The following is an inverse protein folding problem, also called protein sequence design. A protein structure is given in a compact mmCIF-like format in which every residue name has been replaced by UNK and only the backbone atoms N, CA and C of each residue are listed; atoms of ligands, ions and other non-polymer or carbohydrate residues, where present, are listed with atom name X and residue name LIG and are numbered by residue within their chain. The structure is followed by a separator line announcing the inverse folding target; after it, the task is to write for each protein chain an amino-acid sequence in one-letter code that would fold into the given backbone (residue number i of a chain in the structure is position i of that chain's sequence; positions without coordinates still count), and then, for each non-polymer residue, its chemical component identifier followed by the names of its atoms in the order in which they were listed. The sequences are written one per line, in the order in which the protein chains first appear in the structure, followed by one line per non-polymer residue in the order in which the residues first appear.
data_IF_006443177375
#
_entry.id   IF_006443177375
#
_cell.length_a   1.000
_cell.length_b   1.000
_cell.length_c   1.000
_cell.angle_alpha   90.00
_cell.angle_beta   90.00
_cell.angle_gamma   90.00
#
_symmetry.space_group_name_H-M   'P 1'
#
loop_
_entity.id
_entity.type
_entity.pdbx_description
1 polymer ?
#
# COMPACT_ATOMS: atom_id res chain seq x y z
N UNK A 1 50.68 -2.33 -20.06
CA UNK A 1 49.94 -2.14 -19.63
C UNK A 1 50.16 -1.50 -18.38
N UNK A 2 49.81 0.00 -17.95
CA UNK A 2 49.96 0.95 -16.65
C UNK A 2 49.15 -0.27 -15.24
N UNK A 3 49.68 0.25 -14.58
CA UNK A 3 48.71 -0.25 -13.22
C UNK A 3 47.40 0.36 -13.05
N UNK A 4 46.82 1.24 -13.63
CA UNK A 4 45.89 2.14 -13.42
C UNK A 4 45.43 1.47 -14.18
N UNK A 5 45.72 1.34 -15.60
CA UNK A 5 44.80 0.12 -16.58
C UNK A 5 44.22 -0.91 -16.14
N UNK A 6 45.66 -1.88 -15.37
CA UNK A 6 44.81 -3.01 -14.72
C UNK A 6 43.53 -2.92 -13.78
N UNK A 7 43.91 -1.13 -12.76
CA UNK A 7 42.79 -1.22 -11.78
C UNK A 7 41.48 -0.65 -12.35
N UNK A 8 41.40 -0.01 -13.32
CA UNK A 8 40.52 0.71 -14.30
C UNK A 8 39.45 -0.93 -14.72
N UNK A 9 39.96 -1.73 -15.41
CA UNK A 9 39.52 -3.03 -15.68
C UNK A 9 38.73 -3.79 -14.54
N UNK A 10 39.29 -3.75 -13.63
CA UNK A 10 39.43 -5.05 -12.81
C UNK A 10 37.93 -4.41 -11.73
N UNK A 11 37.81 -2.77 -12.07
CA UNK A 11 36.44 -2.16 -11.31
C UNK A 11 35.45 -2.20 -12.50
N UNK A 12 35.64 -2.13 -13.33
CA UNK A 12 34.60 -2.26 -14.83
C UNK A 12 34.19 -3.82 -14.86
N UNK A 13 35.19 -4.76 -14.66
CA UNK A 13 34.55 -5.82 -14.34
C UNK A 13 33.81 -6.51 -13.27
N UNK A 14 33.62 -5.71 -12.34
CA UNK A 14 33.44 -5.74 -10.72
C UNK A 14 31.98 -5.57 -11.13
N UNK A 15 31.94 -3.92 -11.33
CA UNK A 15 30.64 -3.47 -11.71
C UNK A 15 29.78 -3.81 -12.67
N UNK A 16 30.73 -4.45 -13.83
CA UNK A 16 30.07 -5.26 -14.46
C UNK A 16 28.84 -6.89 -14.69
N UNK A 17 29.55 -7.24 -13.47
CA UNK A 17 29.55 -8.32 -12.38
C UNK A 17 28.03 -8.13 -11.39
N UNK A 18 27.66 -6.78 -11.23
CA UNK A 18 27.08 -6.48 -10.95
C UNK A 18 25.27 -6.54 -11.21
N UNK A 19 25.29 -6.54 -12.89
CA UNK A 19 24.38 -6.82 -13.40
C UNK A 19 23.82 -8.48 -13.33
N UNK A 20 24.95 -9.15 -13.26
CA UNK A 20 24.47 -10.66 -13.00
C UNK A 20 23.25 -10.72 -12.27
N UNK A 21 23.40 -9.93 -11.46
CA UNK A 21 21.93 -9.73 -10.14
C UNK A 21 20.76 -9.57 -10.51
N UNK A 22 20.46 -8.33 -11.41
CA UNK A 22 19.32 -7.98 -12.36
C UNK A 22 18.98 -9.35 -13.35
N UNK A 23 19.99 -9.72 -14.37
CA UNK A 23 19.98 -11.05 -14.89
C UNK A 23 19.66 -12.22 -13.98
N UNK A 24 19.74 -12.74 -12.62
CA UNK A 24 19.31 -13.38 -12.01
C UNK A 24 17.72 -13.09 -11.58
N UNK A 25 17.53 -11.83 -11.48
CA UNK A 25 15.87 -11.40 -11.05
C UNK A 25 14.94 -11.59 -12.34
N UNK A 26 15.71 -11.16 -14.06
CA UNK A 26 14.69 -11.58 -14.84
C UNK A 26 14.51 -12.93 -15.14
N UNK A 27 15.33 -13.80 -14.34
CA UNK A 27 15.23 -15.31 -14.50
C UNK A 27 14.38 -15.74 -14.06
N UNK A 28 13.34 -15.13 -12.81
CA UNK A 28 12.60 -15.49 -11.86
C UNK A 28 11.24 -15.53 -12.67
N UNK A 29 10.12 -16.56 -12.28
CA UNK A 29 8.82 -15.81 -12.55
C UNK A 29 8.27 -15.29 -11.90
N UNK A 30 7.12 -14.38 -12.98
CA UNK A 30 6.76 -13.27 -12.77
C UNK A 30 5.00 -14.05 -12.13
N UNK A 31 4.24 -13.54 -10.89
CA UNK A 31 2.92 -13.70 -10.69
C UNK A 31 2.42 -12.61 -11.16
N UNK A 32 1.24 -12.63 -12.21
CA UNK A 32 0.46 -11.71 -12.21
C UNK A 32 -0.64 -11.92 -12.03
N UNK A 33 -1.57 -11.26 -11.98
CA UNK A 33 -2.96 -11.33 -11.69
C UNK A 33 -3.61 -12.23 -13.15
N UNK A 34 -4.95 -12.88 -13.23
CA UNK A 34 -4.64 -13.57 -14.44
C UNK A 34 -6.47 -12.64 -14.33
N UNK A 35 -7.32 -11.77 -14.84
CA UNK A 35 -8.69 -11.41 -15.02
C UNK A 35 -9.57 -12.68 -15.27
N UNK A 36 -9.07 -13.63 -16.46
CA UNK A 36 -10.26 -14.59 -16.50
C UNK A 36 -10.40 -15.45 -15.02
N UNK A 37 -9.55 -15.13 -13.72
CA UNK A 37 -10.05 -15.86 -12.70
C UNK A 37 -11.05 -15.05 -11.80
N UNK A 38 -11.88 -14.21 -12.44
CA UNK A 38 -13.87 -13.46 -12.36
C UNK A 38 -14.40 -14.55 -13.48
N UNK A 39 -13.73 -15.09 -13.99
CA UNK A 39 -14.88 -15.05 -15.39
C UNK A 39 -15.77 -16.43 -14.98
N UNK A 40 -17.20 -15.76 -14.60
CA UNK A 40 -18.70 -16.50 -14.58
C UNK A 40 -18.52 -16.24 -12.94
N UNK A 41 -17.67 -15.68 -12.03
CA UNK A 41 -18.06 -15.46 -10.28
C UNK A 41 -19.08 -14.36 -10.63
N UNK A 42 -20.23 -14.51 -9.97
CA UNK A 42 -21.10 -13.36 -9.59
C UNK A 42 -20.40 -12.24 -9.06
N UNK A 43 -20.95 -10.66 -9.58
CA UNK A 43 -20.59 -9.86 -8.44
C UNK A 43 -20.59 -9.91 -6.46
N UNK A 44 -21.69 -10.57 -6.53
CA UNK A 44 -22.40 -11.11 -4.98
C UNK A 44 -21.05 -11.96 -4.39
N UNK A 45 -19.79 -12.35 -5.05
CA UNK A 45 -19.07 -12.93 -4.42
C UNK A 45 -18.30 -12.26 -4.61
N UNK A 46 -18.06 -10.79 -5.19
CA UNK A 46 -16.73 -10.11 -4.79
C UNK A 46 -16.27 -9.86 -3.43
N UNK A 47 -14.86 -10.05 -3.32
CA UNK A 47 -14.78 -9.59 -1.52
C UNK A 47 -15.20 -7.69 -1.55
N UNK A 48 -15.45 -7.80 -0.13
CA UNK A 48 -15.37 -6.43 0.47
C UNK A 48 -14.16 -5.60 0.31
N UNK A 49 -13.89 -4.56 -0.01
CA UNK A 49 -13.13 -3.37 -0.41
C UNK A 49 -12.85 -2.17 0.73
N UNK A 50 -11.97 -1.94 1.57
CA UNK A 50 -11.86 -1.07 2.05
C UNK A 50 -10.34 -0.44 1.43
N UNK A 51 -10.76 1.03 1.42
CA UNK A 51 -9.95 1.36 0.14
C UNK A 51 -9.53 2.72 2.00
N UNK A 52 -8.24 2.96 2.28
CA UNK A 52 -7.93 4.07 3.75
C UNK A 52 -7.42 4.88 2.04
N UNK A 53 -7.93 6.04 2.43
CA UNK A 53 -7.30 7.20 1.91
C UNK A 53 -6.41 8.19 3.15
N UNK A 54 -5.08 8.15 3.07
CA UNK A 54 -4.57 9.17 3.87
C UNK A 54 -4.13 10.18 3.10
N UNK A 55 -4.54 11.24 4.52
CA UNK A 55 -4.73 12.69 3.79
C UNK A 55 -4.10 13.79 4.67
N UNK A 56 -2.97 14.41 4.46
CA UNK A 56 -2.17 15.14 5.21
C UNK A 56 -1.93 16.66 4.59
N UNK A 57 -2.67 17.64 5.02
CA UNK A 57 -2.27 19.07 4.09
C UNK A 57 -2.52 18.81 2.77
N UNK A 58 -3.31 18.24 2.05
CA UNK A 58 -3.78 17.62 0.61
C UNK A 58 -4.53 18.95 0.49
N UNK A 59 -4.52 19.24 -0.89
CA UNK A 59 -4.97 20.48 -1.61
C UNK A 59 -6.64 19.86 -1.78
N UNK A 60 -7.54 20.30 -2.09
CA UNK A 60 -9.25 20.09 -2.43
C UNK A 60 -8.74 19.89 -3.88
N UNK A 61 -8.26 20.41 -4.38
CA UNK A 61 -7.90 20.23 -6.07
C UNK A 61 -7.41 18.49 -6.27
N UNK A 62 -6.45 18.16 -5.83
CA UNK A 62 -5.95 17.27 -5.92
C UNK A 62 -6.78 15.57 -5.39
N UNK A 63 -7.37 16.31 -3.98
CA UNK A 63 -8.28 14.84 -3.36
C UNK A 63 -9.47 14.94 -4.66
N UNK A 64 -10.31 15.61 -5.27
CA UNK A 64 -11.30 15.72 -6.15
C UNK A 64 -10.71 14.59 -7.21
N UNK A 65 -9.30 15.26 -7.86
CA UNK A 65 -8.65 14.54 -8.98
C UNK A 65 -9.16 13.01 -8.68
N UNK A 66 -8.86 12.09 -7.29
CA UNK A 66 -8.18 10.87 -7.15
C UNK A 66 -9.98 10.69 -7.01
N UNK A 67 -10.92 10.94 -6.35
CA UNK A 67 -12.54 11.30 -6.16
C UNK A 67 -12.75 10.23 -7.79
N UNK A 68 -12.53 11.47 -8.22
CA UNK A 68 -13.24 11.81 -9.68
C UNK A 68 -12.69 10.28 -10.43
N UNK A 69 -11.26 9.43 -10.31
CA UNK A 69 -11.18 8.71 -10.68
C UNK A 69 -11.55 7.15 -10.12
N UNK A 70 -11.82 7.48 -8.85
CA UNK A 70 -12.33 6.32 -7.90
C UNK A 70 -13.56 5.88 -7.98
N UNK A 71 -14.58 7.26 -8.90
CA UNK A 71 -15.68 7.17 -9.21
C UNK A 71 -16.22 6.16 -10.14
N UNK A 72 -15.13 6.36 -11.46
CA UNK A 72 -14.96 4.90 -12.31
C UNK A 72 -14.21 3.67 -12.24
N UNK A 73 -14.32 3.23 -10.88
CA UNK A 73 -14.02 2.06 -10.97
C UNK A 73 -15.28 1.14 -11.20
N UNK A 74 -14.74 0.07 -12.14
CA UNK A 74 -15.74 -1.08 -12.39
C UNK A 74 -15.96 -1.80 -11.34
N UNK A 75 -16.62 -1.87 -10.23
CA UNK A 75 -16.82 -2.29 -9.11
C UNK A 75 -17.96 -2.13 -8.55
N UNK A 76 -18.68 -3.35 -7.57
CA UNK A 76 -20.41 -3.26 -7.54
C UNK A 76 -19.93 -1.70 -6.09
N UNK A 77 -20.68 -1.10 -5.94
CA UNK A 77 -20.58 -0.29 -5.00
C UNK A 77 -21.71 -0.41 -3.59
N UNK A 78 -21.77 -1.14 -3.24
CA UNK A 78 -21.83 -1.79 -2.47
C UNK A 78 -20.90 -2.83 -1.71
N UNK A 79 -20.25 -3.49 -2.65
CA UNK A 79 -18.80 -4.05 -2.54
C UNK A 79 -17.73 -3.46 -2.17
N UNK A 80 -17.61 -1.69 -1.66
CA UNK A 80 -16.24 -0.75 -1.37
C UNK A 80 -16.80 -0.01 -0.65
N UNK A 81 -15.69 0.19 -0.15
CA UNK A 81 -16.23 1.64 0.53
C UNK A 81 -14.35 2.77 0.71
N UNK A 82 -14.21 3.95 0.77
CA UNK A 82 -13.10 5.02 0.46
C UNK A 82 -13.55 5.33 1.89
N UNK A 83 -12.35 5.33 2.45
CA UNK A 83 -12.31 5.97 4.27
C UNK A 83 -11.11 6.77 4.06
N UNK A 84 -11.60 7.99 3.54
CA UNK A 84 -10.45 9.15 3.92
C UNK A 84 -9.90 9.15 5.77
N UNK A 85 -8.95 9.48 5.93
CA UNK A 85 -8.37 9.55 7.02
C UNK A 85 -7.15 10.56 7.58
N UNK A 86 -8.01 11.54 7.77
CA UNK A 86 -7.19 13.13 8.17
C UNK A 86 -6.80 13.01 9.73
N UNK A 87 -5.64 13.55 10.15
CA UNK A 87 -5.60 14.32 11.49
C UNK A 87 -6.93 14.77 12.10
N UNK A 88 -7.49 14.56 13.32
CA UNK A 88 -8.58 15.27 13.54
C UNK A 88 -8.38 17.25 13.86
N UNK A 89 -6.85 17.06 14.47
CA UNK A 89 -6.72 18.53 13.97
C UNK A 89 -5.72 19.26 12.69
N UNK A 90 -5.71 18.61 11.53
CA UNK A 90 -6.05 19.04 10.42
C UNK A 90 -7.45 19.27 9.73
N UNK A 91 -7.98 20.73 10.61
CA UNK A 91 -9.47 21.32 10.25
C UNK A 91 -9.72 21.23 8.84
N UNK A 92 -8.75 22.52 8.15
CA UNK A 92 -9.06 22.41 7.10
C UNK A 92 -8.85 21.34 5.35
N UNK A 93 -8.45 20.63 6.11
CA UNK A 93 -8.37 19.00 5.06
C UNK A 93 -9.80 18.19 5.66
N UNK A 94 -10.04 18.44 6.95
CA UNK A 94 -11.51 17.84 7.40
C UNK A 94 -12.28 18.55 6.47
N UNK A 95 -12.64 20.16 6.44
CA UNK A 95 -13.50 20.67 6.06
C UNK A 95 -13.69 20.02 4.36
N UNK A 96 -12.56 20.14 3.94
CA UNK A 96 -12.45 20.24 1.91
C UNK A 96 -13.21 18.50 2.11
N UNK A 97 -12.56 17.96 2.81
CA UNK A 97 -13.23 16.27 2.74
C UNK A 97 -14.57 15.86 3.11
N UNK A 98 -15.05 17.03 3.68
CA UNK A 98 -16.62 16.98 3.91
C UNK A 98 -17.45 17.75 3.15
N UNK A 99 -16.69 18.59 2.22
CA UNK A 99 -17.53 19.49 1.19
C UNK A 99 -17.09 18.13 0.33
N UNK A 100 -16.37 17.74 -0.36
CA UNK A 100 -16.29 16.32 -1.17
C UNK A 100 -16.86 15.48 -0.89
N UNK A 101 -17.37 14.53 0.44
CA UNK A 101 -18.29 13.40 0.60
C UNK A 101 -20.19 14.28 0.40
N UNK A 102 -20.27 15.15 0.35
CA UNK A 102 -21.13 15.73 0.20
C UNK A 102 -21.52 14.77 -1.90
N UNK A 103 -20.78 15.02 -2.81
CA UNK A 103 -20.25 14.73 -4.00
C UNK A 103 -20.47 13.72 -4.49
N UNK A 104 -19.39 12.69 -3.50
CA UNK A 104 -18.73 11.77 -3.02
C UNK A 104 -19.65 10.43 -2.24
N UNK A 105 -20.86 9.93 -2.04
CA UNK A 105 -21.71 8.96 -1.29
C UNK A 105 -20.14 8.00 -0.77
N UNK A 106 -19.57 7.50 -1.44
CA UNK A 106 -19.14 6.44 -1.33
C UNK A 106 -17.99 6.91 -0.13
N UNK A 107 -17.23 8.00 -0.05
CA UNK A 107 -16.45 8.75 0.48
C UNK A 107 -16.63 9.05 1.80
N UNK A 108 -16.38 8.17 2.86
CA UNK A 108 -16.35 8.30 4.84
C UNK A 108 -14.74 9.35 4.88
N UNK A 109 -15.04 9.66 5.91
CA UNK A 109 -14.77 10.60 6.59
C UNK A 109 -14.01 10.23 8.23
N UNK A 110 -13.00 9.75 8.48
CA UNK A 110 -12.61 9.11 9.22
C UNK A 110 -11.01 9.88 10.43
N UNK A 111 -11.72 10.94 11.39
CA UNK A 111 -10.85 11.63 11.67
C UNK A 111 -10.24 11.06 12.77
N UNK A 112 -8.72 10.85 12.29
CA UNK A 112 -7.62 10.11 13.50
C UNK A 112 -7.62 11.19 14.95
N UNK A 113 -7.83 10.78 16.23
CA UNK A 113 -7.74 11.78 17.08
C UNK A 113 -6.07 11.43 17.81
N UNK A 114 -5.64 12.45 18.30
CA UNK A 114 -4.14 12.33 19.55
C UNK A 114 -4.40 10.74 20.17
N UNK A 115 -3.14 10.42 20.04
CA UNK A 115 -2.93 9.00 20.63
C UNK A 115 -3.26 8.59 21.95
N UNK A 116 -3.46 10.12 22.74
CA UNK A 116 -4.07 10.12 24.42
C UNK A 116 -6.04 9.67 24.62
N UNK A 117 -6.23 9.62 22.93
CA UNK A 117 -7.72 9.48 22.72
C UNK A 117 -7.78 7.98 23.04
N UNK A 118 -9.03 8.04 24.25
CA UNK A 118 -9.16 6.28 24.20
C UNK A 118 -9.75 5.48 22.97
N UNK A 119 -10.17 5.91 21.84
CA UNK A 119 -10.41 5.02 20.42
C UNK A 119 -9.34 4.29 19.95
N UNK A 120 -7.95 4.63 20.65
CA UNK A 120 -6.51 4.15 20.40
C UNK A 120 -7.03 2.68 21.34
N UNK A 121 -7.40 2.62 22.31
CA UNK A 121 -7.53 1.07 22.88
C UNK A 121 -7.65 -0.37 21.85
N UNK A 122 -8.38 0.38 20.85
CA UNK A 122 -8.13 -0.87 20.30
C UNK A 122 -6.89 -1.10 19.55
N UNK A 123 -6.15 -0.04 19.13
CA UNK A 123 -4.73 -0.55 18.95
C UNK A 123 -3.94 -1.44 20.07
N UNK A 124 -3.78 -0.65 20.85
CA UNK A 124 -3.03 -1.34 21.78
C UNK A 124 -3.02 -2.20 22.64
N UNK A 125 -4.49 -3.11 22.51
CA UNK A 125 -4.74 -4.08 22.59
C UNK A 125 -4.66 -5.01 21.79
N UNK A 126 -4.79 -4.84 20.53
CA UNK A 126 -4.35 -5.49 19.37
C UNK A 126 -2.83 -5.87 19.27
N UNK A 127 -1.97 -4.69 19.15
CA UNK A 127 -0.45 -4.98 19.81
C UNK A 127 -0.26 -5.76 20.98
N UNK A 128 -0.62 -5.43 22.13
CA UNK A 128 -0.29 -6.11 23.34
C UNK A 128 -0.86 -7.86 23.44
N UNK A 129 -1.80 -8.06 22.44
CA UNK A 129 -1.74 -9.83 21.71
C UNK A 129 -1.27 -10.21 20.62
N UNK A 130 -0.28 -9.40 19.95
CA UNK A 130 0.45 -9.92 18.99
C UNK A 130 1.95 -9.52 18.91
N UNK A 131 2.70 -11.04 19.44
CA UNK A 131 4.24 -10.70 19.32
C UNK A 131 4.85 -10.00 18.36
N UNK A 132 3.96 -10.52 16.82
CA UNK A 132 4.85 -10.13 15.88
C UNK A 132 4.61 -8.49 15.90
N UNK A 133 3.85 -7.70 16.49
CA UNK A 133 4.20 -6.17 16.63
C UNK A 133 5.06 -6.01 17.89
N UNK A 134 6.36 -6.39 17.10
CA UNK A 134 7.95 -6.77 17.64
C UNK A 134 8.64 -5.15 18.74
N UNK A 135 7.68 -4.27 17.92
CA UNK A 135 8.07 -2.70 18.11
C UNK A 135 7.60 -1.91 19.59
N UNK A 136 6.11 -2.86 19.45
CA UNK A 136 5.61 -2.54 21.04
C UNK A 136 6.26 -3.43 21.84
N UNK A 137 6.48 -4.67 21.72
CA UNK A 137 6.83 -5.55 22.83
C UNK A 137 8.75 -4.89 22.73
N UNK A 138 9.45 -4.48 22.27
CA UNK A 138 10.59 -4.68 22.46
C UNK A 138 11.31 -3.49 21.41
N UNK A 139 12.56 -2.83 21.88
CA UNK A 139 13.31 -1.80 21.87
C UNK A 139 13.12 -0.37 22.61
N UNK A 140 13.81 0.33 22.01
CA UNK A 140 13.72 2.22 22.59
C UNK A 140 12.03 2.40 22.95
N UNK A 141 11.67 1.82 22.07
CA UNK A 141 10.06 2.58 21.84
C UNK A 141 9.09 1.44 22.19
N UNK A 142 9.89 0.72 23.19
CA UNK A 142 8.24 -0.68 23.60
C UNK A 142 7.28 0.31 24.22
N UNK A 143 6.09 -0.45 24.14
CA UNK A 143 4.85 0.31 24.95
C UNK A 143 4.65 1.93 24.80
N UNK A 144 5.61 2.37 24.01
CA UNK A 144 5.42 4.29 23.36
C UNK A 144 4.01 4.36 22.62
N UNK A 145 3.30 4.93 23.33
CA UNK A 145 1.71 5.39 22.64
C UNK A 145 2.17 6.95 21.96
N UNK A 146 3.04 7.07 22.20
CA UNK A 146 3.52 8.80 21.95
C UNK A 146 3.45 8.85 20.18
N UNK A 147 2.58 8.17 18.78
CA UNK A 147 3.22 7.44 17.98
C UNK A 147 3.42 8.67 16.84
N UNK A 148 4.51 8.92 16.10
CA UNK A 148 5.11 9.97 15.39
C UNK A 148 3.70 10.43 14.23
N UNK A 149 3.06 11.46 14.05
CA UNK A 149 2.42 12.71 13.56
C UNK A 149 2.46 12.56 11.98
N UNK A 150 2.65 10.73 11.63
CA UNK A 150 2.76 10.32 9.75
C UNK A 150 1.36 9.97 9.31
N UNK A 151 1.57 9.75 8.33
CA UNK A 151 0.21 9.06 7.62
C UNK A 151 -0.06 7.83 7.75
N UNK A 152 0.74 6.60 8.01
CA UNK A 152 1.25 5.34 8.89
C UNK A 152 0.62 5.27 10.30
N UNK A 153 0.14 6.46 10.98
CA UNK A 153 -0.43 6.82 12.56
C UNK A 153 -1.96 6.74 11.89
N UNK A 154 -2.27 7.51 10.72
CA UNK A 154 -3.37 7.39 10.30
C UNK A 154 -3.92 6.36 9.90
N UNK A 155 -3.16 5.55 8.88
CA UNK A 155 -3.62 4.00 8.57
C UNK A 155 -3.79 2.91 9.76
N UNK A 156 -2.79 2.94 11.13
CA UNK A 156 -2.77 2.15 11.96
C UNK A 156 -4.05 2.65 13.02
N UNK A 157 -4.61 3.94 13.11
CA UNK A 157 -5.97 4.04 13.80
C UNK A 157 -7.32 3.72 12.72
N UNK A 158 -7.38 4.01 11.81
CA UNK A 158 -8.10 4.32 11.24
C UNK A 158 -8.49 2.22 10.10
N UNK A 159 -7.41 1.70 10.65
CA UNK A 159 -6.83 0.06 10.19
C UNK A 159 -7.80 -0.35 11.30
N UNK A 160 -7.36 -0.67 12.59
CA UNK A 160 -7.85 -1.25 13.61
C UNK A 160 -9.47 -0.89 13.95
N UNK A 161 -9.72 0.53 14.04
CA UNK A 161 -10.67 0.89 14.23
C UNK A 161 -11.97 0.07 13.22
N UNK A 162 -11.40 0.15 12.04
CA UNK A 162 -12.27 -0.65 11.04
C UNK A 162 -12.34 -2.54 11.18
N UNK A 163 -11.38 -2.93 11.42
CA UNK A 163 -11.14 -4.07 11.48
C UNK A 163 -12.02 -4.65 13.11
N UNK A 164 -11.93 -3.88 13.86
CA UNK A 164 -12.57 -4.01 15.15
C UNK A 164 -14.04 -4.11 14.77
N UNK A 165 -14.63 -3.40 13.99
CA UNK A 165 -15.65 -2.84 13.82
C UNK A 165 -16.73 -4.42 12.44
N UNK A 166 -15.32 -4.45 12.22
CA UNK A 166 -16.55 -5.94 11.28
C UNK A 166 -15.94 -7.42 12.30
N UNK A 167 -15.21 -7.29 13.06
CA UNK A 167 -15.11 -8.26 13.72
C UNK A 167 -16.65 -9.10 13.81
N UNK A 168 -16.39 -9.96 13.38
CA UNK A 168 -17.71 -10.75 13.18
C UNK A 168 -18.57 -10.91 12.30
N UNK A 169 -18.44 -10.05 11.32
CA UNK A 169 -19.17 -9.49 9.82
C UNK A 169 -18.91 -10.27 8.47
N UNK A 170 -17.13 -10.52 9.02
CA UNK A 170 -16.87 -11.31 7.89
C UNK A 170 -15.29 -10.37 7.64
N UNK A 171 -14.59 -11.56 6.41
CA UNK A 171 -13.56 -10.17 6.43
C UNK A 171 -13.55 -9.27 4.96
N UNK A 172 -12.06 -8.10 5.28
CA UNK A 172 -11.83 -7.52 3.57
C UNK A 172 -10.83 -7.32 3.53
N UNK A 173 -10.43 -6.75 1.99
CA UNK A 173 -9.57 -6.32 1.39
C UNK A 173 -9.08 -4.87 2.17
N UNK A 174 -7.89 -5.08 2.19
CA UNK A 174 -7.12 -3.35 2.73
C UNK A 174 -7.08 -3.33 1.56
N UNK A 175 -7.09 -1.79 1.30
CA UNK A 175 -6.54 -1.50 0.22
C UNK A 175 -5.75 0.60 0.80
N UNK A 176 -4.70 1.03 0.24
CA UNK A 176 -4.49 2.48 0.26
C UNK A 176 -3.42 2.94 -1.19
N UNK A 177 -4.22 4.18 -1.07
CA UNK A 177 -3.66 4.97 -2.41
C UNK A 177 -2.54 6.21 -1.73
N UNK A 178 -1.85 6.85 -2.42
CA UNK A 178 -1.51 8.51 -1.84
C UNK A 178 -2.83 9.27 -2.66
N UNK A 179 -2.59 10.26 -1.91
CA UNK A 179 -3.56 11.16 -2.13
C UNK A 179 -3.95 11.67 -3.65
N UNK A 180 -2.99 11.74 -4.57
CA UNK A 180 -3.22 12.10 -5.62
C UNK A 180 -2.62 11.26 -6.62
N UNK A 181 -3.09 9.61 -6.09
CA UNK A 181 -3.28 8.73 -6.83
C UNK A 181 -4.37 8.06 -7.70
N UNK A 182 -4.23 8.10 -9.06
CA UNK A 182 -5.83 7.58 -9.86
C UNK A 182 -5.46 6.57 -10.52
N UNK A 183 -5.97 5.35 -9.38
CA UNK A 183 -6.18 3.66 -10.39
C UNK A 183 -6.63 3.80 -11.07
N UNK A 184 -6.71 2.85 -12.55
CA UNK A 184 -7.23 2.40 -13.69
C UNK A 184 -8.75 1.95 -12.82
N UNK A 185 -9.57 1.66 -13.89
CA UNK A 185 -11.18 1.40 -13.67
C UNK A 185 -11.44 -0.15 -13.24
N UNK A 186 -10.51 -0.71 -13.38
CA UNK A 186 -10.32 -2.89 -13.23
C UNK A 186 -9.74 -2.41 -11.82
N UNK A 187 -9.04 -1.45 -10.97
CA UNK A 187 -8.07 -1.58 -10.13
C UNK A 187 -8.67 -2.79 -9.17
N UNK A 188 -9.87 -2.49 -8.86
CA UNK A 188 -10.82 -3.36 -7.70
C UNK A 188 -11.35 -5.06 -8.23
N UNK A 189 -11.04 -5.21 -9.84
CA UNK A 189 -11.84 -6.58 -10.21
C UNK A 189 -10.34 -6.86 -9.96
N UNK A 190 -9.18 -5.99 -10.60
CA UNK A 190 -7.67 -7.00 -10.66
C UNK A 190 -7.58 -7.33 -9.03
N UNK A 191 -7.96 -6.44 -8.01
CA UNK A 191 -7.89 -7.35 -6.90
C UNK A 191 -8.53 -8.72 -6.66
N UNK A 192 -10.27 -8.64 -7.28
CA UNK A 192 -10.73 -9.65 -6.89
C UNK A 192 -10.47 -10.96 -7.30
N UNK A 193 -9.92 -11.05 -8.61
CA UNK A 193 -9.42 -11.67 -9.11
C UNK A 193 -8.08 -12.55 -8.25
N UNK A 194 -7.34 -11.55 -8.11
CA UNK A 194 -6.37 -11.94 -7.82
C UNK A 194 -5.92 -12.14 -6.20
N UNK A 195 -6.64 -11.90 -5.14
CA UNK A 195 -6.71 -12.55 -3.87
C UNK A 195 -7.44 -13.77 -4.12
N UNK A 196 -8.14 -14.36 -4.78
CA UNK A 196 -8.57 -15.77 -5.00
C UNK A 196 -6.82 -16.72 -5.08
N UNK A 197 -5.74 -16.02 -5.47
CA UNK A 197 -4.64 -16.97 -6.01
C UNK A 197 -3.89 -16.07 -4.95
N UNK A 198 -3.34 -15.13 -4.44
CA UNK A 198 -2.30 -14.61 -3.74
C UNK A 198 -3.07 -13.97 -2.80
N UNK A 199 -2.00 -13.86 -1.39
CA UNK A 199 -2.35 -13.43 -0.07
C UNK A 199 -2.03 -11.79 -0.30
N UNK A 200 -0.93 -11.61 -1.21
CA UNK A 200 -0.77 -10.08 -1.52
C UNK A 200 -0.71 -9.50 -3.04
N UNK A 201 -1.34 -8.44 -2.94
CA UNK A 201 -0.83 -7.84 -4.26
C UNK A 201 -0.64 -6.51 -4.02
N UNK A 202 0.06 -6.07 -5.25
CA UNK A 202 0.51 -4.85 -5.13
C UNK A 202 0.52 -3.95 -7.05
N UNK A 203 -0.32 -3.22 -6.95
CA UNK A 203 -0.04 -2.83 -8.65
C UNK A 203 1.33 -1.79 -8.89
N UNK A 204 1.48 -1.93 -10.23
CA UNK A 204 2.75 -1.25 -10.80
C UNK A 204 2.71 0.23 -10.53
N UNK A 205 3.68 1.51 -10.78
CA UNK A 205 3.23 2.16 -10.55
C UNK A 205 3.56 3.23 -12.01
N UNK A 206 2.93 4.04 -12.25
CA UNK A 206 3.16 4.74 -13.66
C UNK A 206 3.32 6.11 -13.13
N UNK A 207 4.43 7.21 -14.06
CA UNK A 207 3.93 8.29 -13.70
C UNK A 207 3.26 8.93 -14.64
N UNK A 208 2.43 10.05 -14.08
CA UNK A 208 1.17 10.33 -14.98
C UNK A 208 1.73 11.45 -15.68
N UNK A 209 2.70 12.25 -15.67
CA UNK A 209 3.30 13.33 -16.61
C UNK A 209 3.93 12.61 -17.31
N UNK A 210 4.21 11.45 -17.55
CA UNK A 210 5.16 11.28 -18.62
C UNK A 210 4.73 11.71 -20.33
N UNK A 211 6.11 11.79 -21.03
CA UNK A 211 5.77 12.93 -22.19
C UNK A 211 5.27 14.29 -21.80
N UNK A 212 5.31 14.58 -20.74
CA UNK A 212 4.80 16.04 -20.83
C UNK A 212 6.26 16.89 -21.46
N UNK A 213 7.46 16.55 -21.02
CA UNK A 213 8.58 16.99 -21.29
C UNK A 213 9.63 15.92 -21.56
N UNK A 214 10.51 15.85 -22.48
CA UNK A 214 11.98 14.96 -22.19
C UNK A 214 12.75 14.73 -20.94
N UNK A 215 12.52 15.68 -20.20
CA UNK A 215 13.08 15.64 -18.48
C UNK A 215 12.07 14.53 -17.63
N UNK A 216 11.29 14.66 -17.73
CA UNK A 216 9.91 14.03 -17.34
C UNK A 216 9.99 12.64 -17.98
N UNK A 217 10.09 12.41 -19.43
CA UNK A 217 10.54 11.21 -19.45
C UNK A 217 11.60 10.42 -19.25
N UNK A 218 12.86 11.07 -19.25
CA UNK A 218 13.63 10.47 -18.70
C UNK A 218 13.75 9.91 -17.14
N UNK A 219 12.99 11.00 -16.19
CA UNK A 219 13.01 10.57 -15.10
C UNK A 219 11.94 9.53 -14.23
N UNK A 220 10.62 9.69 -15.50
CA UNK A 220 9.99 8.25 -15.50
C UNK A 220 10.68 7.09 -15.66
N UNK A 221 11.31 7.13 -17.23
CA UNK A 221 11.94 5.77 -17.70
C UNK A 221 12.69 5.11 -16.31
N UNK A 222 13.27 5.54 -15.63
CA UNK A 222 14.31 4.85 -14.28
C UNK A 222 13.06 4.05 -13.19
N UNK A 223 12.02 5.06 -13.40
CA UNK A 223 10.87 4.47 -12.05
C UNK A 223 10.13 3.19 -12.91
N UNK A 224 9.75 3.44 -14.01
CA UNK A 224 9.11 2.43 -15.61
C UNK A 224 9.93 1.35 -15.24
N UNK A 225 11.65 1.60 -15.70
CA UNK A 225 12.35 0.20 -15.54
C UNK A 225 12.01 -0.64 -14.42
N UNK A 226 12.19 -0.27 -13.23
CA UNK A 226 12.50 -0.68 -11.87
C UNK A 226 11.05 -1.51 -11.94
N UNK A 227 10.02 -0.82 -11.99
CA UNK A 227 8.60 -1.35 -11.12
C UNK A 227 8.11 -2.13 -12.16
N UNK A 228 7.99 -1.29 -13.84
CA UNK A 228 7.23 -2.20 -14.85
C UNK A 228 8.25 -3.34 -15.11
N UNK A 229 9.47 -3.35 -15.35
CA UNK A 229 10.21 -4.69 -15.92
C UNK A 229 10.79 -5.62 -14.93
N UNK A 230 11.67 -5.36 -14.06
CA UNK A 230 12.48 -5.88 -12.89
C UNK A 230 11.52 -6.08 -11.50
N UNK A 231 10.49 -5.35 -11.14
CA UNK A 231 10.45 -5.56 -9.85
C UNK A 231 9.21 -6.47 -9.48
N UNK A 232 8.52 -7.27 -11.24
CA UNK A 232 7.45 -8.10 -11.00
C UNK A 232 8.36 -9.76 -10.74
N UNK A 233 9.38 -9.63 -11.24
CA UNK A 233 10.04 -10.82 -10.90
C UNK A 233 10.68 -11.00 -9.23
N UNK A 234 10.37 -10.35 -8.69
CA UNK A 234 10.49 -10.40 -7.09
C UNK A 234 9.01 -11.20 -6.50
N UNK A 235 8.34 -11.41 -7.42
CA UNK A 235 7.14 -11.91 -6.59
C UNK A 235 7.47 -13.35 -6.55
N UNK A 236 8.26 -13.91 -8.07
CA UNK A 236 9.13 -15.55 -7.72
C UNK A 236 8.14 -16.57 -6.75
N UNK A 237 6.82 -16.59 -7.10
CA UNK A 237 5.83 -17.64 -6.68
C UNK A 237 6.44 -17.40 -4.47
N UNK A 238 6.34 -16.14 -4.42
CA UNK A 238 6.24 -16.39 -3.02
C UNK A 238 7.94 -16.27 -2.38
N UNK A 239 8.75 -16.97 -3.14
CA UNK A 239 10.32 -17.14 -2.71
C UNK A 239 11.05 -16.22 -2.67
N UNK A 240 11.18 -14.98 -2.78
CA UNK A 240 11.83 -14.07 -2.62
C UNK A 240 11.05 -12.93 -1.31
N UNK A 241 11.59 -12.03 -1.07
CA UNK A 241 11.29 -10.67 -0.12
C UNK A 241 10.21 -10.09 -1.54
N UNK A 242 9.04 -9.82 -1.37
CA UNK A 242 8.50 -8.92 -1.79
C UNK A 242 8.13 -7.55 -1.25
N UNK A 243 8.43 -6.26 -1.79
CA UNK A 243 9.11 -5.65 -1.59
C UNK A 243 7.73 -4.60 -1.92
N UNK A 244 6.27 -4.14 -1.16
CA UNK A 244 5.43 -3.49 -1.26
C UNK A 244 5.60 -2.46 -1.43
N UNK A 245 4.90 -1.34 -2.32
CA UNK A 245 5.11 0.18 -2.51
C UNK A 245 4.20 1.49 -1.94
N UNK A 246 3.51 0.84 -1.20
CA UNK A 246 2.65 1.74 -0.44
C UNK A 246 1.25 2.47 -0.94
N UNK A 247 0.92 1.83 -2.60
CA UNK A 247 -0.33 2.57 -3.36
C UNK A 247 -0.01 0.94 -3.81
N UNK A 248 -1.81 1.16 -4.38
CA UNK A 248 -2.75 0.30 -5.01
C UNK A 248 -2.23 -1.44 -4.45
N UNK A 249 -2.14 -1.65 -3.42
CA UNK A 249 -1.77 -2.55 -2.70
C UNK A 249 -3.06 -3.34 -2.11
N UNK A 250 -3.17 -4.59 -1.99
CA UNK A 250 -4.24 -5.54 -1.40
C UNK A 250 -3.72 -6.65 -0.29
N UNK A 251 -4.51 -6.66 0.88
CA UNK A 251 -4.42 -7.39 2.18
C UNK A 251 -5.22 -8.16 2.61
N UNK A 252 -5.58 -9.45 3.17
CA UNK A 252 -6.61 -9.75 4.09
C UNK A 252 -6.42 -8.98 5.15
N UNK A 253 -7.48 -8.17 5.31
CA UNK A 253 -7.54 -7.88 7.14
C UNK A 253 -7.15 -8.53 7.97
N UNK A 254 -7.60 -9.58 7.97
CA UNK A 254 -7.34 -10.74 8.78
C UNK A 254 -5.82 -10.74 9.51
N UNK A 255 -5.03 -10.97 7.96
CA UNK A 255 -3.82 -11.39 7.87
C UNK A 255 -3.16 -9.85 8.36
N UNK A 256 -3.49 -8.79 7.85
CA UNK A 256 -2.76 -7.90 8.69
C UNK A 256 -2.71 -7.48 10.15
N UNK A 257 -3.80 -7.69 10.45
CA UNK A 257 -4.17 -7.69 12.17
C UNK A 257 -3.38 -8.97 12.71
N UNK A 258 -3.25 -10.28 12.16
CA UNK A 258 -2.20 -11.57 12.74
C UNK A 258 -0.97 -11.17 12.31
N UNK A 259 -0.45 -10.72 11.24
CA UNK A 259 1.00 -9.59 12.00
C UNK A 259 1.13 -8.80 11.99
N UNK A 260 0.55 -7.97 13.06
CA UNK A 260 0.35 -6.95 13.93
C UNK A 260 0.22 -5.69 13.35
N UNK A 261 -0.40 -5.37 12.25
CA UNK A 261 -0.85 -4.11 11.48
C UNK A 261 0.71 -2.97 10.82
N UNK A 262 0.35 -2.28 10.86
CA UNK A 262 1.88 -0.97 10.21
C UNK A 262 2.81 -0.95 11.66
N UNK A 263 4.09 -0.60 11.31
CA UNK A 263 4.93 -0.38 12.31
C UNK A 263 5.39 0.93 12.46
N UNK A 264 4.95 2.05 13.00
CA UNK A 264 4.66 3.52 13.46
C UNK A 264 6.23 4.12 13.11
N UNK A 265 6.64 3.55 13.36
CA UNK A 265 8.08 3.83 13.76
C UNK A 265 9.27 4.30 12.61
N UNK A 266 9.18 3.63 11.62
CA UNK A 266 10.01 3.36 10.16
C UNK A 266 9.73 4.55 9.84
N UNK A 267 10.29 4.93 8.62
CA UNK A 267 9.96 5.69 7.71
C UNK A 267 9.25 5.14 6.14
N UNK A 268 9.54 4.12 6.35
CA UNK A 268 8.84 3.08 4.79
C UNK A 268 8.14 1.79 5.06
N UNK A 269 7.09 2.27 5.85
CA UNK A 269 6.49 0.96 6.14
C UNK A 269 5.72 -0.51 5.65
N UNK A 270 6.02 0.50 4.53
CA UNK A 270 5.53 -0.16 3.15
C UNK A 270 6.23 -1.89 2.85
N UNK A 271 7.64 -1.40 2.68
CA UNK A 271 8.43 -2.73 2.38
C UNK A 271 8.58 -3.55 3.52
N UNK A 272 8.30 -2.98 4.87
CA UNK A 272 8.28 -3.54 5.85
C UNK A 272 7.10 -4.76 6.20
N UNK A 273 6.19 -4.11 5.95
CA UNK A 273 5.24 -4.83 5.98
C UNK A 273 4.78 -5.88 5.23
N UNK A 274 5.44 -5.43 3.44
CA UNK A 274 5.98 -6.71 2.68
C UNK A 274 6.88 -8.32 3.08
N UNK A 275 7.83 -7.72 3.54
CA UNK A 275 8.54 -8.29 4.48
C UNK A 275 8.30 -9.30 5.33
N UNK A 276 7.47 -8.91 6.85
CA UNK A 276 6.74 -9.31 7.79
C UNK A 276 5.85 -10.51 7.01
N UNK A 277 4.91 -10.34 5.65
CA UNK A 277 3.93 -11.36 5.16
C UNK A 277 4.86 -12.17 4.73
N UNK A 278 6.10 -11.93 3.92
CA UNK A 278 7.31 -13.00 3.24
C UNK A 278 7.24 -13.76 4.54
N UNK A 279 8.23 -13.32 5.46
CA UNK A 279 8.99 -14.15 6.64
C UNK A 279 7.64 -15.20 7.45
N UNK A 280 6.51 -14.48 7.30
CA UNK A 280 5.53 -15.38 8.33
C UNK A 280 4.75 -16.33 7.49
N UNK A 281 4.93 -16.42 5.77
CA UNK A 281 4.35 -17.16 5.14
C UNK A 281 2.62 -16.55 5.13
#
# INVERSE_FOLDING_TARGET
MSVTAMVFMAVQVLYFLTFAIDGYFFTRPVNKVDMADLDGVPQSEYPYIVLFYPVLRELESTMRTTMLALEQLDYPRERYRIVAIPNADDTETVASLRRLQRQFPNLKVHKVPPTTDPSWDVVWKAWDACDKAYWWHRGKRAHNRNLPPKKTRQLIHAFYTVAHAASGRGDFLVNYIDADSCPPSDHFLAAAAGMRSYDVLQAQNIAGNLNESMAASFHAFDHMTWDGAKYPHLSADGRHPYWVLGKGLFFKASDLVALGGFHPWLTIEDPEVGMRFWVNG
#
